data_IF_458466018978
#
_entry.id   IF_458466018978
#
_cell.length_a   1.000
_cell.length_b   1.000
_cell.length_c   1.000
_cell.angle_alpha   90.00
_cell.angle_beta   90.00
_cell.angle_gamma   90.00
#
_symmetry.space_group_name_H-M   'P 1'
#
loop_
_entity.id
_entity.type
_entity.pdbx_description
1 polymer ?
#
# COMPACT_ATOMS: atom_id res chain seq x y z
N UNK A 1 14.10 -0.77 19.24
CA UNK A 1 14.28 0.92 17.95
C UNK A 1 12.54 0.71 17.11
N UNK A 2 11.67 1.14 17.48
CA UNK A 2 10.03 2.23 17.61
C UNK A 2 11.10 3.00 16.31
N UNK A 3 11.41 2.84 15.20
CA UNK A 3 11.84 3.90 13.76
C UNK A 3 10.69 4.61 13.95
N UNK A 4 10.98 5.95 14.38
CA UNK A 4 9.67 7.39 14.80
C UNK A 4 9.71 7.16 12.62
N UNK A 5 8.34 6.27 12.42
CA UNK A 5 7.75 6.53 11.69
C UNK A 5 7.28 7.47 10.36
N UNK A 6 7.88 8.57 11.30
CA UNK A 6 7.72 9.71 10.76
C UNK A 6 8.09 11.12 9.09
N UNK A 7 8.87 10.01 8.88
CA UNK A 7 9.65 9.85 7.52
C UNK A 7 9.09 8.79 6.32
N UNK A 8 8.45 7.50 6.85
CA UNK A 8 8.21 6.62 5.90
C UNK A 8 6.94 6.78 5.30
N UNK A 9 7.26 7.17 4.15
CA UNK A 9 6.02 7.28 3.21
C UNK A 9 4.98 5.90 2.64
N UNK A 10 6.00 4.63 3.02
CA UNK A 10 5.30 3.80 2.40
C UNK A 10 5.04 2.87 3.50
N UNK A 11 3.24 2.47 3.84
CA UNK A 11 2.73 1.85 4.62
C UNK A 11 2.51 -0.01 4.40
N UNK A 12 2.27 -0.38 5.70
CA UNK A 12 1.92 -2.17 5.10
C UNK A 12 0.36 -2.27 5.37
N UNK A 13 -0.16 -2.84 5.12
CA UNK A 13 -1.64 -3.02 5.20
C UNK A 13 -1.74 -4.76 4.83
N UNK A 14 -2.21 -4.88 5.76
CA UNK A 14 -3.06 -6.54 5.84
C UNK A 14 -4.62 -6.54 5.81
N UNK A 15 -5.00 -7.91 5.42
CA UNK A 15 -6.57 -8.00 5.78
C UNK A 15 -7.33 -7.29 4.22
N UNK A 16 -6.22 -7.60 3.58
CA UNK A 16 -7.07 -6.92 2.04
C UNK A 16 -8.23 -8.16 1.90
N UNK A 17 -9.27 -8.63 1.07
CA UNK A 17 -10.01 -9.70 1.04
C UNK A 17 -8.95 -11.20 0.22
N UNK A 18 -9.71 -11.32 -1.04
CA UNK A 18 -8.97 -12.00 -1.77
C UNK A 18 -8.74 -11.75 -3.38
N UNK A 19 -9.87 -10.43 -3.06
CA UNK A 19 -10.33 -9.32 -5.00
C UNK A 19 -9.61 -8.71 -5.37
N UNK A 20 -8.54 -7.70 -4.36
CA UNK A 20 -7.69 -6.58 -5.04
C UNK A 20 -6.38 -6.76 -5.75
N UNK A 21 -6.35 -5.80 -6.61
CA UNK A 21 -5.35 -5.51 -7.31
C UNK A 21 -4.72 -4.20 -7.06
N UNK A 22 -3.11 -4.37 -7.69
CA UNK A 22 -2.49 -3.17 -7.34
C UNK A 22 -3.24 -1.93 -7.67
N UNK A 23 -4.03 -2.42 -8.89
CA UNK A 23 -4.89 -0.68 -9.39
C UNK A 23 -5.92 -0.41 -8.41
N UNK A 24 -6.73 -1.44 -8.41
CA UNK A 24 -7.98 -1.17 -6.81
C UNK A 24 -7.44 -0.41 -5.75
N UNK A 25 -5.95 -1.24 -5.29
CA UNK A 25 -5.41 -0.35 -3.76
C UNK A 25 -4.50 0.84 -4.38
N UNK A 26 -4.51 0.90 -5.74
CA UNK A 26 -3.92 2.58 -5.59
C UNK A 26 -5.47 3.75 -5.53
N UNK A 27 -6.16 2.48 -6.52
CA UNK A 27 -7.38 3.68 -6.84
C UNK A 27 -8.57 4.20 -5.69
N UNK A 28 -7.67 3.04 -4.33
CA UNK A 28 -8.40 3.02 -3.29
C UNK A 28 -7.46 4.36 -2.28
N UNK A 29 -5.87 3.92 -1.98
CA UNK A 29 -5.47 5.14 -1.53
C UNK A 29 -4.88 5.96 -2.04
N UNK A 30 -4.80 6.61 -3.16
CA UNK A 30 -4.69 7.69 -4.19
C UNK A 30 -5.91 8.67 -3.54
N UNK A 31 -6.96 8.47 -3.08
CA UNK A 31 -8.24 9.27 -2.47
C UNK A 31 -7.69 9.78 -1.01
N UNK A 32 -6.76 9.08 -0.63
CA UNK A 32 -6.21 9.15 1.16
C UNK A 32 -4.84 10.50 0.55
N UNK A 33 -3.62 10.44 -0.31
CA UNK A 33 -2.86 10.96 -1.03
C UNK A 33 -2.06 10.23 -2.42
N UNK A 34 -1.20 10.95 -2.64
CA UNK A 34 -0.18 10.71 -3.72
C UNK A 34 0.39 8.93 -3.92
N UNK A 35 -0.08 8.39 -4.14
CA UNK A 35 0.70 7.06 -4.42
C UNK A 35 2.11 7.49 -5.28
N UNK A 36 2.95 7.15 -4.67
CA UNK A 36 4.63 6.69 -5.56
C UNK A 36 4.11 5.87 -6.74
N UNK A 37 4.15 6.54 -8.31
CA UNK A 37 3.86 5.72 -9.58
C UNK A 37 5.59 5.57 -9.72
N UNK A 38 5.77 4.53 -10.75
CA UNK A 38 6.64 4.12 -10.98
C UNK A 38 6.70 4.35 -12.57
N UNK A 39 7.63 5.27 -13.03
CA UNK A 39 7.89 6.12 -14.23
C UNK A 39 8.32 5.15 -15.01
N UNK A 40 8.53 4.17 -14.78
CA UNK A 40 9.07 2.85 -16.23
C UNK A 40 7.85 2.43 -16.59
N UNK A 41 7.33 1.59 -15.40
CA UNK A 41 5.61 1.37 -15.74
C UNK A 41 4.62 1.76 -16.05
N UNK A 42 4.77 3.14 -15.56
CA UNK A 42 3.34 4.09 -15.51
C UNK A 42 2.43 3.60 -14.06
N UNK A 43 2.90 2.72 -13.28
CA UNK A 43 2.23 1.77 -12.17
C UNK A 43 2.55 2.38 -10.97
N UNK A 44 1.41 2.37 -9.97
CA UNK A 44 1.74 2.75 -8.35
C UNK A 44 2.73 1.54 -8.08
N UNK A 45 3.37 2.02 -6.68
CA UNK A 45 4.40 1.48 -6.43
C UNK A 45 3.49 0.41 -5.15
N UNK A 46 3.16 -0.45 -5.50
CA UNK A 46 2.29 -1.32 -4.38
C UNK A 46 2.69 -2.52 -4.52
N UNK A 47 3.40 -3.27 -3.99
CA UNK A 47 3.46 -4.91 -3.66
C UNK A 47 2.24 -5.72 -2.92
N UNK A 48 1.51 -6.68 -3.84
CA UNK A 48 1.17 -7.42 -3.66
C UNK A 48 1.42 -8.39 -2.68
N UNK A 49 1.20 -9.64 -1.98
CA UNK A 49 1.50 -10.39 -1.08
C UNK A 49 0.94 -11.50 -1.84
N UNK A 50 1.17 -12.58 -2.17
CA UNK A 50 0.31 -13.56 -2.07
C UNK A 50 0.73 -14.96 -2.10
N UNK A 51 0.14 -15.59 -0.75
CA UNK A 51 0.43 -16.93 -0.37
C UNK A 51 0.94 -18.11 -1.38
N UNK A 52 2.35 -18.59 -1.06
CA UNK A 52 2.47 -19.36 -2.28
C UNK A 52 1.97 -20.78 -2.15
N UNK A 53 1.77 -21.27 -0.70
CA UNK A 53 1.15 -22.40 -0.47
C UNK A 53 -0.11 -22.71 -0.90
N UNK A 54 -1.37 -21.72 -0.85
CA UNK A 54 -2.47 -21.57 -1.49
C UNK A 54 -2.69 -21.52 -2.61
N UNK A 55 -1.98 -20.47 -3.10
CA UNK A 55 -2.52 -19.39 -4.54
C UNK A 55 -3.27 -18.54 -4.16
N UNK A 56 -3.87 -17.98 -3.13
CA UNK A 56 -4.32 -17.24 -3.02
C UNK A 56 -3.94 -15.74 -2.82
N UNK A 57 -3.77 -14.79 -2.16
CA UNK A 57 -3.67 -13.81 -2.02
C UNK A 57 -3.62 -13.96 -0.07
N UNK A 58 -2.56 -12.99 0.43
CA UNK A 58 -2.90 -13.24 1.77
C UNK A 58 -3.67 -11.90 2.28
N UNK A 59 -4.27 -11.01 1.10
CA UNK A 59 -4.49 -9.89 1.55
C UNK A 59 -3.45 -8.86 2.19
N UNK A 60 -2.29 -9.13 2.30
CA UNK A 60 -1.10 -8.27 2.53
C UNK A 60 -0.84 -7.56 1.74
N UNK A 61 -0.50 -6.44 1.59
CA UNK A 61 0.44 -5.31 0.57
C UNK A 61 1.11 -4.19 0.96
N UNK A 62 2.01 -3.93 0.29
CA UNK A 62 2.44 -2.58 0.84
C UNK A 62 2.26 -1.39 -0.19
N UNK A 63 2.02 -0.11 0.12
CA UNK A 63 1.81 0.71 -1.21
C UNK A 63 2.94 2.19 -0.17
N UNK A 64 3.43 2.58 -1.04
CA UNK A 64 4.61 3.48 -1.03
C UNK A 64 3.38 4.81 -1.76
N UNK A 65 3.59 5.61 -0.57
CA UNK A 65 3.00 6.96 -0.97
C UNK A 65 4.31 8.20 -1.75
N UNK A 66 3.84 9.57 -2.17
CA UNK A 66 5.20 9.84 -2.29
C UNK A 66 5.29 11.11 -1.15
N UNK A 67 4.12 11.58 -0.66
CA UNK A 67 3.83 12.54 0.78
C UNK A 67 4.18 11.54 2.35
N UNK A 68 5.08 11.66 3.45
CA UNK A 68 4.66 10.76 4.07
C UNK A 68 3.55 11.44 5.43
N UNK A 69 3.08 12.60 5.41
CA UNK A 69 1.77 12.84 5.69
C UNK A 69 0.30 11.77 5.50
N UNK A 70 0.79 11.48 3.79
CA UNK A 70 -0.25 10.85 2.89
C UNK A 70 -0.50 9.54 3.95
N UNK A 71 0.77 8.51 3.83
CA UNK A 71 1.12 7.70 4.24
C UNK A 71 0.40 7.64 5.65
N UNK A 72 0.48 8.87 6.81
CA UNK A 72 0.01 8.56 7.66
C UNK A 72 -1.43 8.47 8.05
N UNK A 73 -1.76 9.31 7.35
CA UNK A 73 -3.43 9.19 7.05
C UNK A 73 -4.03 8.03 6.70
N UNK A 74 -3.30 6.93 5.55
CA UNK A 74 -3.84 5.81 5.07
C UNK A 74 -3.40 4.92 6.64
N UNK A 75 -2.78 4.89 7.20
CA UNK A 75 -2.72 4.24 8.19
C UNK A 75 -3.60 4.52 9.04
N UNK A 76 -4.27 6.05 9.46
CA UNK A 76 -5.63 6.70 10.64
C UNK A 76 -6.68 5.90 10.11
N UNK A 77 -6.88 6.01 8.40
CA UNK A 77 -8.05 5.35 7.80
C UNK A 77 -8.38 3.86 8.19
N UNK A 78 -7.56 2.81 8.27
CA UNK A 78 -7.26 1.52 8.16
C UNK A 78 -7.30 1.40 9.45
N UNK A 79 -6.71 1.90 10.67
CA UNK A 79 -7.21 1.16 11.84
C UNK A 79 -8.10 1.13 12.39
#
# INVERSE_FOLDING_TARGET
QEQDNSDNNTIFVQGLGDDYTVDSVADFFKQIGIIKVNKKTGLPMINLYTDRETGKLKGEATVSFDDPPSAKAAIDWFD
#
